data_IF_326976077058
#
_entry.id   IF_326976077058
#
_cell.length_a   1.000
_cell.length_b   1.000
_cell.length_c   1.000
_cell.angle_alpha   90.00
_cell.angle_beta   90.00
_cell.angle_gamma   90.00
#
_symmetry.space_group_name_H-M   'P 1'
#
loop_
_entity.id
_entity.type
_entity.pdbx_description
1 polymer ?
#
# COMPACT_ATOMS: atom_id res chain seq x y z
N UNK A 1 24.49 -44.38 22.91
CA UNK A 1 23.34 -42.61 23.04
C UNK A 1 23.66 -41.52 22.99
N UNK A 2 25.31 -41.10 23.10
CA UNK A 2 25.26 -39.30 22.97
C UNK A 2 25.13 -39.13 21.20
N UNK A 3 25.25 -39.81 20.69
CA UNK A 3 25.23 -39.37 19.29
C UNK A 3 23.72 -38.73 19.25
N UNK A 4 22.66 -39.60 19.18
CA UNK A 4 21.79 -39.00 18.81
C UNK A 4 20.59 -38.05 19.42
N UNK A 5 21.27 -37.94 20.77
CA UNK A 5 21.23 -36.78 21.63
C UNK A 5 21.40 -35.52 21.23
N UNK A 6 22.58 -35.74 20.60
CA UNK A 6 22.88 -34.47 20.01
C UNK A 6 22.80 -33.80 18.18
N UNK A 7 22.15 -35.27 17.65
CA UNK A 7 21.06 -34.53 16.44
C UNK A 7 19.42 -34.65 17.31
N UNK A 8 19.02 -34.85 18.03
CA UNK A 8 18.28 -34.05 18.47
C UNK A 8 17.88 -33.00 18.82
N UNK A 9 18.89 -32.14 19.87
CA UNK A 9 19.30 -31.31 20.08
C UNK A 9 20.17 -30.37 18.77
N UNK A 10 20.50 -30.54 17.95
CA UNK A 10 20.64 -29.70 16.50
C UNK A 10 19.33 -29.45 15.67
N UNK A 11 18.45 -30.77 15.79
CA UNK A 11 17.24 -30.57 15.51
C UNK A 11 16.21 -29.53 15.54
N UNK A 12 16.08 -29.41 16.70
CA UNK A 12 15.49 -28.47 17.82
C UNK A 12 15.67 -27.44 17.54
N UNK A 13 17.35 -27.04 17.50
CA UNK A 13 18.25 -25.86 17.12
C UNK A 13 17.76 -24.89 15.79
N UNK A 14 17.76 -26.10 14.82
CA UNK A 14 17.29 -25.88 13.33
C UNK A 14 15.92 -25.49 13.14
N UNK A 15 15.16 -26.00 13.83
CA UNK A 15 13.44 -26.17 13.79
C UNK A 15 13.40 -24.55 14.31
N UNK A 16 13.86 -24.33 15.47
CA UNK A 16 13.82 -22.45 15.96
C UNK A 16 14.11 -21.26 14.99
N UNK A 17 15.01 -22.19 14.27
CA UNK A 17 15.78 -20.90 13.46
C UNK A 17 15.17 -21.09 11.87
N UNK A 18 13.96 -21.97 11.93
CA UNK A 18 13.88 -21.50 10.54
C UNK A 18 12.16 -20.91 10.56
N UNK A 19 12.15 -19.71 10.47
CA UNK A 19 11.80 -19.03 10.07
C UNK A 19 10.26 -18.13 10.68
N UNK A 20 9.99 -17.84 12.05
CA UNK A 20 9.84 -16.51 12.46
C UNK A 20 10.31 -15.26 11.85
N UNK A 21 9.75 -14.98 10.62
CA UNK A 21 9.81 -13.87 10.11
C UNK A 21 9.32 -12.65 10.81
N UNK A 22 10.06 -11.82 11.56
CA UNK A 22 9.59 -10.72 12.69
C UNK A 22 8.89 -9.83 11.78
N UNK A 23 8.97 -9.96 10.44
CA UNK A 23 8.29 -8.83 9.36
C UNK A 23 6.93 -9.32 8.58
N UNK A 24 6.03 -8.67 8.59
CA UNK A 24 4.27 -8.90 7.88
C UNK A 24 4.86 -8.98 6.54
N UNK A 25 4.35 -9.68 5.79
CA UNK A 25 4.16 -9.34 3.92
C UNK A 25 3.15 -8.82 3.51
N UNK A 26 2.90 -8.63 2.50
CA UNK A 26 1.32 -7.91 2.31
C UNK A 26 0.63 -8.98 2.49
N UNK A 27 0.37 -10.40 1.88
CA UNK A 27 -0.42 -11.35 2.23
C UNK A 27 -1.22 -11.16 4.60
N UNK A 28 -0.45 -10.72 4.93
CA UNK A 28 -0.50 -10.51 6.81
C UNK A 28 -0.55 -9.29 6.30
N UNK A 29 -0.48 -8.27 5.73
CA UNK A 29 -1.04 -6.64 6.17
C UNK A 29 -2.84 -7.16 5.75
N UNK A 30 -2.69 -7.43 4.61
CA UNK A 30 -4.14 -8.00 4.00
C UNK A 30 -5.44 -8.73 5.10
N UNK A 31 -4.77 -9.45 5.70
CA UNK A 31 -5.23 -10.42 6.59
C UNK A 31 -5.19 -9.50 7.65
N UNK A 32 -4.21 -8.66 8.37
CA UNK A 32 -4.55 -7.93 9.76
C UNK A 32 -5.81 -6.83 8.78
N UNK A 33 -5.70 -6.46 8.25
CA UNK A 33 -7.15 -5.03 7.96
C UNK A 33 -7.98 -5.65 8.07
N UNK A 34 -8.61 -7.06 7.27
CA UNK A 34 -9.80 -7.33 7.23
C UNK A 34 -10.00 -8.36 8.85
N UNK A 35 -8.87 -8.57 9.81
CA UNK A 35 -9.52 -9.29 10.94
C UNK A 35 -9.42 -8.41 12.14
N UNK A 36 -8.66 -7.41 11.77
CA UNK A 36 -8.65 -6.37 12.83
C UNK A 36 -9.29 -5.28 12.68
N UNK A 37 -9.15 -4.29 11.58
CA UNK A 37 -9.35 -3.29 11.11
C UNK A 37 -10.94 -2.57 10.23
N UNK A 38 -11.80 -3.92 10.36
CA UNK A 38 -13.14 -4.09 9.99
C UNK A 38 -12.81 -3.89 8.05
N UNK A 39 -11.63 -3.91 7.29
CA UNK A 39 -12.34 -3.92 6.08
C UNK A 39 -12.85 -5.52 5.65
N UNK A 40 -14.14 -5.26 4.74
CA UNK A 40 -14.66 -6.39 4.43
C UNK A 40 -14.10 -6.86 3.15
N UNK A 41 -13.84 -6.03 2.47
CA UNK A 41 -13.38 -6.16 0.69
C UNK A 41 -11.68 -5.09 0.80
N UNK A 42 -11.07 -5.70 -0.16
CA UNK A 42 -9.82 -5.04 -0.20
C UNK A 42 -9.94 -3.96 -1.85
N UNK A 43 -9.63 -3.26 -1.90
CA UNK A 43 -9.47 -2.33 -2.96
C UNK A 43 -8.04 -2.37 -3.69
N UNK A 44 -7.06 -1.94 -2.38
CA UNK A 44 -6.00 -1.81 -3.20
C UNK A 44 -5.01 -2.42 -1.83
N UNK A 45 -4.21 -3.37 -2.41
CA UNK A 45 -3.22 -3.30 -1.13
C UNK A 45 -1.42 -3.52 -1.78
N UNK A 46 -0.56 -2.35 -1.24
CA UNK A 46 0.72 -1.72 -1.23
C UNK A 46 1.62 -1.78 -0.77
N UNK A 47 3.33 -2.25 -1.58
CA UNK A 47 4.12 -1.97 0.09
C UNK A 47 4.27 -0.01 -0.21
N UNK A 48 4.33 0.32 1.26
CA UNK A 48 4.89 1.23 1.25
C UNK A 48 6.63 1.95 1.31
N UNK A 49 6.99 3.40 1.38
CA UNK A 49 8.55 3.57 1.74
C UNK A 49 8.57 3.51 3.51
N UNK A 50 10.33 4.04 3.07
CA UNK A 50 10.54 3.93 4.70
C UNK A 50 10.61 5.51 5.08
N UNK A 51 10.43 6.31 4.02
CA UNK A 51 10.36 7.65 4.61
C UNK A 51 8.87 8.21 3.87
N UNK A 52 7.78 7.06 3.97
CA UNK A 52 6.57 7.79 3.97
C UNK A 52 5.96 9.16 4.96
N UNK A 53 5.11 9.86 4.37
CA UNK A 53 4.66 10.79 5.19
C UNK A 53 3.51 10.68 5.74
N UNK A 54 2.79 9.38 5.51
CA UNK A 54 1.63 8.77 5.95
C UNK A 54 1.83 8.34 7.46
N UNK A 55 2.79 7.40 7.33
CA UNK A 55 2.97 6.29 8.55
C UNK A 55 3.74 7.45 9.87
N UNK A 56 3.01 6.85 10.88
CA UNK A 56 3.82 7.46 12.19
C UNK A 56 4.61 7.51 12.23
N UNK A 57 5.47 8.29 12.93
CA UNK A 57 7.03 8.61 13.08
C UNK A 57 7.66 7.21 14.13
N UNK A 58 6.91 6.97 14.47
CA UNK A 58 7.13 5.42 15.56
C UNK A 58 7.27 4.34 14.60
N UNK A 59 6.63 3.84 13.13
CA UNK A 59 6.21 2.83 12.44
C UNK A 59 7.90 3.16 12.04
N UNK A 60 8.60 1.75 12.59
CA UNK A 60 9.99 1.67 12.15
C UNK A 60 10.22 0.92 10.53
N UNK A 61 11.16 1.43 9.69
CA UNK A 61 11.52 0.44 8.60
C UNK A 61 10.11 1.10 7.87
N UNK A 62 9.85 0.37 6.91
CA UNK A 62 8.76 0.08 5.77
C UNK A 62 7.46 0.06 6.20
N UNK A 63 6.52 0.54 5.61
CA UNK A 63 5.13 -0.39 5.94
C UNK A 63 4.24 -0.83 5.03
N UNK A 64 2.87 -1.08 5.16
CA UNK A 64 2.24 -1.91 4.10
C UNK A 64 0.74 -1.08 4.13
N UNK A 65 0.40 -1.02 3.23
CA UNK A 65 -0.48 0.12 3.17
C UNK A 65 -1.97 -0.82 2.33
N UNK A 66 -2.86 -0.80 3.40
CA UNK A 66 -4.47 -1.50 2.43
C UNK A 66 -5.09 -0.55 2.64
N UNK A 67 -6.28 -0.02 1.38
CA UNK A 67 -7.32 0.69 1.12
C UNK A 67 -8.42 -0.25 0.71
N UNK A 68 -9.81 -0.27 1.42
CA UNK A 68 -10.60 -1.14 1.98
C UNK A 68 -12.30 -0.75 1.76
N UNK A 69 -13.07 -1.48 1.65
CA UNK A 69 -14.32 -1.22 2.39
C UNK A 69 -14.79 -1.96 3.41
N UNK A 70 -15.22 -0.97 4.59
CA UNK A 70 -16.23 -1.41 5.81
C UNK A 70 -17.40 -2.15 5.69
N UNK A 71 -18.28 -2.88 6.66
CA UNK A 71 -19.44 -3.09 6.60
C UNK A 71 -20.73 -1.81 5.81
N UNK A 72 -20.11 -1.17 5.56
CA UNK A 72 -21.16 0.30 5.84
C UNK A 72 -20.27 1.25 4.32
N UNK A 73 -19.86 0.29 3.47
CA UNK A 73 -19.17 0.91 2.16
C UNK A 73 -18.22 2.14 2.48
N UNK A 74 -17.94 2.46 3.31
CA UNK A 74 -17.28 3.38 3.60
C UNK A 74 -16.03 3.22 3.62
N UNK A 75 -14.19 4.01 2.77
CA UNK A 75 -13.47 3.52 2.19
C UNK A 75 -12.55 3.83 3.53
N UNK A 76 -11.75 2.48 4.10
CA UNK A 76 -10.82 2.81 5.07
C UNK A 76 -9.60 2.69 4.62
N UNK A 77 -8.43 3.57 5.53
CA UNK A 77 -7.21 3.39 4.88
C UNK A 77 -6.57 2.71 6.16
N UNK A 78 -5.61 1.81 6.11
CA UNK A 78 -5.14 1.03 7.13
C UNK A 78 -3.70 0.95 6.51
N UNK A 79 -2.62 1.27 7.68
CA UNK A 79 -1.04 1.10 7.92
C UNK A 79 -0.92 0.15 8.35
N UNK A 80 0.05 -0.75 8.26
CA UNK A 80 0.23 -2.16 8.73
C UNK A 80 2.02 -2.10 9.19
N UNK A 81 2.44 -1.20 9.56
CA UNK A 81 3.76 -1.70 9.79
C UNK A 81 4.81 -2.83 9.48
N UNK A 82 6.19 -2.87 8.77
CA UNK A 82 6.89 -3.81 8.59
C UNK A 82 6.83 -4.98 9.71
N UNK A 83 7.26 -4.36 11.29
CA UNK A 83 7.28 -5.15 12.06
C UNK A 83 6.53 -5.67 12.92
N UNK A 84 5.98 -7.09 12.81
CA UNK A 84 4.63 -7.68 13.63
C UNK A 84 4.81 -7.27 15.44
N UNK A 85 5.82 -6.77 15.70
CA UNK A 85 5.61 -6.37 17.28
C UNK A 85 4.94 -4.70 17.19
N UNK A 86 4.66 -4.21 16.04
CA UNK A 86 4.22 -2.59 15.73
C UNK A 86 2.72 -3.27 15.16
N UNK A 87 1.26 -2.39 15.91
CA UNK A 87 -0.09 -2.41 15.98
C UNK A 87 -0.25 -1.93 14.46
N UNK A 88 -0.75 -2.34 13.75
CA UNK A 88 -1.52 -1.35 12.44
C UNK A 88 -2.55 -0.57 13.07
N UNK A 89 -2.68 0.64 11.92
CA UNK A 89 -3.93 1.60 12.50
C UNK A 89 -4.53 2.52 11.40
N UNK A 90 -5.39 2.88 11.61
CA UNK A 90 -6.09 3.96 10.71
C UNK A 90 -5.64 5.15 10.52
N UNK A 91 -5.46 5.57 8.61
CA UNK A 91 -5.08 6.78 8.46
C UNK A 91 -5.81 7.93 7.93
N UNK A 92 -6.30 8.41 7.62
CA UNK A 92 -7.02 9.60 6.73
C UNK A 92 -6.39 9.33 5.38
N UNK A 93 -7.05 8.96 4.65
CA UNK A 93 -6.76 9.25 2.68
C UNK A 93 -6.22 9.89 2.98
N UNK A 94 -5.33 10.48 1.80
CA UNK A 94 -4.55 11.97 1.70
C UNK A 94 -5.26 12.78 0.77
N UNK A 95 -5.97 11.83 -0.31
CA UNK A 95 -7.11 12.48 -1.17
C UNK A 95 -8.19 12.92 -0.96
N UNK A 96 -8.27 14.23 -1.47
CA UNK A 96 -9.86 14.85 -1.74
C UNK A 96 -10.90 14.13 -2.18
N UNK A 97 -10.82 13.25 -2.55
CA UNK A 97 -11.98 12.46 -3.45
C UNK A 97 -11.43 10.58 -2.97
N UNK A 98 -12.63 9.71 -2.80
CA UNK A 98 -12.02 8.62 -2.27
C UNK A 98 -12.07 8.28 -3.72
N UNK A 99 -10.71 6.73 -3.67
CA UNK A 99 -10.58 6.00 -4.41
C UNK A 99 -11.37 5.56 -5.39
N UNK A 100 -12.87 5.38 -5.29
CA UNK A 100 -13.95 4.69 -6.21
C UNK A 100 -14.16 5.86 -6.81
N UNK A 101 -14.08 7.35 -6.70
CA UNK A 101 -14.20 8.77 -7.38
C UNK A 101 -13.23 8.56 -8.29
N UNK A 102 -11.85 8.68 -7.89
CA UNK A 102 -10.54 8.68 -8.70
C UNK A 102 -10.75 7.99 -10.28
N UNK A 103 -11.30 6.63 -9.47
CA UNK A 103 -10.97 5.53 -10.52
C UNK A 103 -12.40 5.89 -11.26
N UNK A 104 -13.75 6.98 -11.32
CA UNK A 104 -14.73 6.92 -11.74
C UNK A 104 -14.04 7.68 -12.56
N UNK A 105 -13.33 9.13 -12.06
CA UNK A 105 -12.15 9.95 -12.87
C UNK A 105 -12.08 9.30 -14.22
N UNK A 106 -10.68 8.55 -13.90
CA UNK A 106 -9.99 7.82 -14.42
C UNK A 106 -10.87 7.07 -16.33
N UNK A 107 -12.18 6.44 -15.44
CA UNK A 107 -12.65 6.04 -16.51
C UNK A 107 -13.25 7.08 -17.29
N UNK A 108 -13.72 7.93 -17.11
CA UNK A 108 -14.90 9.10 -17.59
C UNK A 108 -13.93 9.34 -19.15
N UNK A 109 -12.77 9.25 -18.89
CA UNK A 109 -11.89 9.52 -20.79
C UNK A 109 -12.46 8.41 -21.82
N UNK A 110 -13.06 8.83 -22.90
CA UNK A 110 -13.32 8.07 -24.10
C UNK A 110 -11.55 7.70 -24.84
N UNK A 111 -10.56 7.65 -24.45
CA UNK A 111 -9.45 7.00 -24.37
C UNK A 111 -8.65 6.87 -23.57
N UNK A 112 -7.74 5.61 -23.78
CA UNK A 112 -7.55 4.85 -22.84
C UNK A 112 -7.31 3.86 -22.22
N UNK A 113 -6.94 3.02 -21.46
CA UNK A 113 -7.39 1.70 -20.16
C UNK A 113 -8.04 1.94 -19.30
N UNK A 114 -9.37 1.14 -19.07
CA UNK A 114 -10.19 1.33 -18.15
C UNK A 114 -9.81 0.46 -16.59
N UNK A 115 -10.17 0.99 -15.67
CA UNK A 115 -9.71 0.20 -14.53
C UNK A 115 -10.87 0.07 -14.09
N UNK A 116 -11.21 -1.52 -13.98
CA UNK A 116 -12.26 -2.22 -13.85
C UNK A 116 -11.68 -2.88 -12.53
N UNK A 117 -12.78 -3.14 -11.11
CA UNK A 117 -12.24 -3.83 -10.05
C UNK A 117 -11.40 -4.84 -10.26
N UNK A 118 -11.78 -5.61 -11.19
CA UNK A 118 -10.65 -7.28 -11.14
C UNK A 118 -8.99 -6.90 -11.60
N UNK A 119 -8.58 -5.87 -11.93
CA UNK A 119 -7.67 -5.03 -12.16
C UNK A 119 -7.03 -4.27 -10.92
N UNK A 120 -7.54 -4.21 -9.76
CA UNK A 120 -7.11 -3.28 -8.97
C UNK A 120 -5.97 -4.00 -7.76
N UNK A 121 -5.91 -5.20 -8.38
CA UNK A 121 -4.38 -5.56 -7.61
C UNK A 121 -2.89 -5.49 -8.63
N UNK A 122 -3.28 -4.42 -9.95
CA UNK A 122 -1.99 -3.73 -10.24
C UNK A 122 -1.92 -2.52 -10.26
N UNK A 123 -3.14 -1.50 -9.30
CA UNK A 123 -2.69 -0.54 -9.01
C UNK A 123 -1.69 -0.34 -7.75
N UNK A 124 -0.77 0.33 -7.87
CA UNK A 124 0.57 0.63 -6.88
C UNK A 124 0.27 2.20 -6.40
N UNK A 125 0.55 1.86 -4.90
CA UNK A 125 0.53 3.45 -4.39
C UNK A 125 2.50 3.96 -3.54
N UNK A 126 2.45 4.65 -4.39
CA UNK A 126 3.99 5.25 -4.46
C UNK A 126 3.90 6.45 -3.34
N UNK A 127 4.70 6.41 -2.71
CA UNK A 127 4.67 7.17 -1.85
C UNK A 127 6.43 7.87 -1.01
N UNK A 128 7.28 7.41 -2.12
CA UNK A 128 8.68 7.83 -2.41
C UNK A 128 8.85 8.84 -3.58
N UNK A 129 9.56 9.99 -3.17
CA UNK A 129 9.40 10.92 -4.41
C UNK A 129 10.52 10.63 -5.57
N UNK A 130 11.78 9.77 -4.86
CA UNK A 130 12.47 9.29 -5.84
C UNK A 130 11.89 8.26 -7.19
N UNK A 131 11.08 7.47 -6.46
CA UNK A 131 10.20 6.68 -7.29
C UNK A 131 9.16 7.25 -8.06
N UNK A 132 8.25 8.25 -7.71
CA UNK A 132 7.37 8.99 -8.73
C UNK A 132 7.76 9.57 -9.50
N UNK A 133 9.11 9.76 -9.57
CA UNK A 133 9.85 10.63 -10.73
C UNK A 133 10.16 9.66 -12.05
N UNK A 134 10.21 8.18 -11.51
CA UNK A 134 11.00 7.16 -12.28
C UNK A 134 9.42 6.86 -13.15
N UNK A 135 8.20 7.28 -12.38
CA UNK A 135 6.79 7.26 -13.59
C UNK A 135 6.54 8.32 -13.75
N UNK A 136 6.87 9.54 -13.13
CA UNK A 136 6.56 11.13 -13.79
C UNK A 136 8.09 11.83 -13.85
N UNK A 137 8.90 11.99 -15.03
CA UNK A 137 9.80 12.60 -14.74
C UNK A 137 9.54 13.98 -14.73
N UNK A 138 8.72 14.62 -15.34
CA UNK A 138 8.25 15.97 -15.30
C UNK A 138 7.34 16.48 -13.72
N UNK A 139 7.09 15.61 -12.84
CA UNK A 139 6.73 15.94 -11.68
C UNK A 139 7.16 16.85 -10.50
N UNK A 140 6.35 18.07 -10.75
CA UNK A 140 6.45 19.22 -9.92
C UNK A 140 6.34 18.60 -8.20
N UNK A 141 7.01 17.93 -7.39
CA UNK A 141 7.40 17.45 -6.51
C UNK A 141 6.83 18.78 -5.29
N UNK A 142 7.07 19.89 -5.18
CA UNK A 142 6.23 20.92 -4.90
C UNK A 142 5.33 21.48 -4.74
N UNK A 143 4.49 21.22 -6.08
CA UNK A 143 2.87 21.39 -5.82
C UNK A 143 2.46 20.54 -5.80
N UNK A 144 2.85 19.12 -5.08
CA UNK A 144 2.02 18.08 -4.25
C UNK A 144 1.31 18.46 -2.91
N UNK A 145 0.36 18.72 -2.74
CA UNK A 145 -0.29 18.21 -1.43
C UNK A 145 0.14 17.33 -0.70
N UNK A 146 0.30 15.97 -0.84
CA UNK A 146 0.86 15.10 -0.36
C UNK A 146 2.02 14.24 -1.18
N UNK A 147 3.15 13.34 -0.53
CA UNK A 147 3.67 12.77 -1.11
C UNK A 147 3.41 11.57 -1.15
N UNK A 148 2.46 10.98 -2.36
CA UNK A 148 1.49 9.72 -2.59
C UNK A 148 1.26 10.05 -4.33
N UNK A 149 1.06 8.93 -4.92
CA UNK A 149 0.94 8.70 -5.96
C UNK A 149 0.42 7.34 -6.09
N UNK A 150 -0.86 7.36 -7.29
CA UNK A 150 -1.30 5.95 -7.40
C UNK A 150 -0.73 6.25 -9.23
N UNK A 151 -0.64 4.55 -9.23
CA UNK A 151 0.48 4.59 -10.32
C UNK A 151 -0.89 2.82 -11.25
N UNK A 152 -1.11 2.97 -12.08
CA UNK A 152 -1.69 1.54 -13.14
C UNK A 152 -1.74 1.91 -14.48
N UNK A 153 -1.05 0.81 -14.85
CA UNK A 153 -0.77 0.92 -16.27
C UNK A 153 -0.43 2.20 -17.13
N UNK A 154 0.50 2.71 -16.56
CA UNK A 154 0.70 3.46 -17.28
C UNK A 154 0.01 5.22 -16.78
N UNK A 155 -1.09 5.01 -16.17
CA UNK A 155 -1.03 6.29 -15.71
C UNK A 155 -0.41 6.19 -14.25
N UNK A 156 -0.44 7.71 -13.75
CA UNK A 156 -0.03 8.51 -12.70
C UNK A 156 -0.82 9.43 -12.10
N UNK A 157 -1.50 9.09 -11.19
CA UNK A 157 -2.47 9.98 -10.35
C UNK A 157 -2.10 10.48 -8.75
N UNK A 158 -1.83 11.70 -9.09
CA UNK A 158 -1.58 12.88 -7.90
C UNK A 158 -2.49 13.79 -7.51
N UNK A 159 -2.09 14.20 -6.21
CA UNK A 159 -3.33 15.45 -5.79
C UNK A 159 -1.95 16.66 -6.03
N UNK A 160 -2.53 17.85 -6.43
CA UNK A 160 -1.76 19.04 -6.37
C UNK A 160 -2.70 20.17 -6.61
N UNK A 161 -2.24 21.05 -5.68
CA UNK A 161 -3.11 22.63 -5.61
C UNK A 161 -4.05 22.11 -5.10
N UNK A 162 -4.65 21.08 -4.14
CA UNK A 162 -6.33 20.69 -4.18
C UNK A 162 -6.87 20.04 -5.34
N UNK A 163 -6.17 19.76 -6.64
CA UNK A 163 -6.88 19.24 -7.26
C UNK A 163 -6.62 17.80 -7.68
N UNK A 164 -7.20 16.39 -8.59
CA UNK A 164 -6.99 15.40 -8.34
C UNK A 164 -6.19 15.85 -9.92
N UNK A 165 -4.68 14.94 -10.17
CA UNK A 165 -4.43 15.31 -11.58
C UNK A 165 -4.34 13.47 -12.23
N UNK A 166 -4.37 13.66 -13.55
CA UNK A 166 -4.30 12.21 -13.72
C UNK A 166 -3.33 12.34 -15.19
N UNK A 167 -2.29 11.97 -15.10
CA UNK A 167 -1.37 11.53 -16.43
C UNK A 167 -1.52 10.52 -17.38
N UNK A 168 -1.78 10.49 -18.53
CA UNK A 168 -2.00 9.26 -18.73
C UNK A 168 -2.52 9.37 -20.75
N UNK A 169 -2.93 8.34 -21.06
CA UNK A 169 -3.40 8.08 -22.46
C UNK A 169 -5.15 8.34 -22.01
N UNK A 170 -5.49 9.65 -23.05
CA UNK A 170 -6.78 10.22 -22.56
C UNK A 170 -6.81 11.81 -21.57
N UNK A 171 -5.52 11.78 -20.97
CA UNK A 171 -5.72 12.68 -20.05
C UNK A 171 -4.35 13.73 -20.15
N UNK A 172 -3.86 14.87 -19.37
CA UNK A 172 -3.01 15.81 -20.00
C UNK A 172 -2.16 16.37 -18.45
#
# INVERSE_FOLDING_TARGET
MFKWLFLMLSLLFLINLSACTNENKITDAIKIAKEQMGINEVLVASVGSSDSEIKREDTRRFCYYVLGLNSDNEEIFVVVPALKSQAAYLVNWPFNKTFTKIVADLNASSEGDILIKDDYHQVALIDSIAIMRQYDSSLEVEKLDFKLMIVYRGYTITQANKAIVIKGKGFS
#
